data_IF_511165665133
#
_entry.id   IF_511165665133
#
_cell.length_a   1.000
_cell.length_b   1.000
_cell.length_c   1.000
_cell.angle_alpha   90.00
_cell.angle_beta   90.00
_cell.angle_gamma   90.00
#
_symmetry.space_group_name_H-M   'P 1'
#
loop_
_entity.id
_entity.type
_entity.pdbx_description
1 polymer ?
#
# COMPACT_ATOMS: atom_id res chain seq x y z
N UNK A 1 6.02 -4.44 9.10
CA UNK A 1 6.40 -3.07 7.96
C UNK A 1 5.71 -3.84 6.15
N UNK A 2 5.20 -2.70 5.79
CA UNK A 2 5.57 -3.31 4.42
C UNK A 2 5.73 -2.08 3.36
N UNK A 3 6.55 -2.63 1.77
CA UNK A 3 6.86 -1.86 1.10
C UNK A 3 6.24 -2.11 0.41
N UNK A 4 6.08 -1.12 -0.88
CA UNK A 4 5.40 -0.65 -1.75
C UNK A 4 6.61 -1.13 -3.05
N UNK A 5 6.63 -2.48 -3.95
CA UNK A 5 6.94 -2.58 -4.83
C UNK A 5 6.91 -2.34 -6.50
N UNK A 6 5.76 -1.66 -6.81
CA UNK A 6 5.49 -1.49 -7.95
C UNK A 6 4.53 0.28 -7.52
N UNK A 7 5.23 0.84 -8.24
CA UNK A 7 4.30 2.48 -8.43
C UNK A 7 2.98 1.91 -8.63
N UNK A 8 1.88 2.96 -8.46
CA UNK A 8 0.62 2.65 -8.38
C UNK A 8 0.00 4.16 -8.19
N UNK A 9 -0.79 4.23 -9.58
CA UNK A 9 -1.52 5.51 -9.60
C UNK A 9 -2.75 5.36 -9.41
N UNK A 10 -3.57 6.20 -8.60
CA UNK A 10 -4.90 6.05 -8.18
C UNK A 10 -5.69 6.70 -9.18
N UNK A 11 -6.84 5.61 -9.39
CA UNK A 11 -7.54 6.21 -10.88
C UNK A 11 -9.39 6.26 -10.27
N UNK A 12 -9.52 5.31 -8.88
CA UNK A 12 -11.23 5.67 -8.17
C UNK A 12 -10.52 6.56 -7.10
N UNK A 13 -11.56 6.92 -6.27
CA UNK A 13 -11.95 7.50 -5.03
C UNK A 13 -12.16 6.33 -4.25
N UNK A 14 -11.20 6.72 -3.17
CA UNK A 14 -10.31 5.52 -1.92
C UNK A 14 -9.11 4.22 -2.58
N UNK A 15 -8.93 4.84 -3.23
CA UNK A 15 -7.42 4.56 -3.73
C UNK A 15 -6.21 5.56 -3.40
N UNK A 16 -5.04 4.96 -3.29
CA UNK A 16 -4.08 5.82 -2.92
C UNK A 16 -2.85 5.52 -4.24
N UNK A 17 -2.28 6.93 -4.34
CA UNK A 17 -0.95 6.80 -5.06
C UNK A 17 0.02 6.66 -4.59
N UNK A 18 1.44 6.08 -5.04
CA UNK A 18 1.96 5.42 -4.23
C UNK A 18 3.30 5.01 -5.21
N UNK A 19 4.30 5.10 -4.63
CA UNK A 19 5.52 4.93 -5.58
C UNK A 19 6.15 3.64 -4.97
N UNK A 20 7.12 2.87 -5.92
CA UNK A 20 7.87 2.13 -5.30
C UNK A 20 9.00 2.86 -4.43
N UNK A 21 8.80 1.81 -3.22
CA UNK A 21 9.64 2.01 -2.24
C UNK A 21 9.16 3.07 -1.23
N UNK A 22 8.02 3.37 -1.07
CA UNK A 22 7.31 3.77 -0.04
C UNK A 22 7.07 2.79 1.03
N UNK A 23 7.56 3.31 2.18
CA UNK A 23 6.91 2.63 3.33
C UNK A 23 5.44 2.34 4.01
N UNK A 24 5.21 1.46 4.26
CA UNK A 24 3.22 1.19 4.72
C UNK A 24 3.12 0.61 5.67
N UNK A 25 1.65 0.70 6.32
CA UNK A 25 1.37 -0.20 7.13
C UNK A 25 0.39 -0.51 6.57
N UNK A 26 0.03 -1.84 6.42
CA UNK A 26 -1.37 -2.76 5.97
C UNK A 26 -2.16 -2.75 6.92
N UNK A 27 -3.56 -2.67 7.12
CA UNK A 27 -4.53 -2.54 7.67
C UNK A 27 -5.20 -3.33 7.58
N UNK A 28 -6.07 -3.51 6.48
CA UNK A 28 -7.05 -4.75 6.03
C UNK A 28 -6.60 -5.10 4.56
N UNK A 29 -6.90 -6.72 4.02
CA UNK A 29 -7.21 -7.55 2.94
C UNK A 29 -8.05 -7.44 2.26
N UNK A 30 -8.65 -7.15 1.33
CA UNK A 30 -10.09 -7.54 0.62
C UNK A 30 -10.11 -7.50 -0.48
N UNK A 31 -10.28 -8.70 -1.40
CA UNK A 31 -10.28 -8.87 -2.98
C UNK A 31 -8.99 -8.75 -3.23
N UNK A 32 -8.05 -9.03 -3.21
CA UNK A 32 -6.69 -8.38 -3.62
C UNK A 32 -6.09 -7.08 -3.64
N UNK A 33 -6.96 -6.99 -2.72
CA UNK A 33 -6.50 -5.03 -2.54
C UNK A 33 -6.28 -5.20 -0.95
N UNK A 34 -4.81 -3.94 -0.75
CA UNK A 34 -4.64 -3.87 0.74
C UNK A 34 -5.49 -2.07 1.08
N UNK A 35 -5.86 -2.36 2.57
CA UNK A 35 -6.41 -0.79 2.83
C UNK A 35 -4.80 -0.77 3.41
N UNK A 36 -4.27 0.79 2.99
CA UNK A 36 -2.46 0.99 3.17
C UNK A 36 -2.70 2.33 4.22
N UNK A 37 -1.80 2.36 4.86
CA UNK A 37 -1.42 3.67 5.56
C UNK A 37 -0.07 4.06 5.12
N UNK A 38 0.56 5.22 4.40
CA UNK A 38 1.53 5.62 4.10
C UNK A 38 2.44 6.28 4.98
N UNK A 39 3.75 5.62 5.10
CA UNK A 39 4.48 6.38 6.25
C UNK A 39 4.69 8.01 6.19
N UNK A 40 5.32 8.22 5.23
CA UNK A 40 5.98 9.53 4.69
C UNK A 40 4.87 10.42 5.13
N UNK A 41 3.37 10.81 4.63
CA UNK A 41 2.40 11.69 4.85
C UNK A 41 0.79 10.73 5.54
N UNK A 42 1.21 9.47 6.05
CA UNK A 42 -0.26 9.05 6.76
C UNK A 42 -1.51 8.83 5.88
N UNK A 43 -1.06 9.39 4.39
CA UNK A 43 -1.83 8.79 3.67
C UNK A 43 -2.68 7.69 3.33
N UNK A 44 -4.04 7.42 3.18
CA UNK A 44 -4.26 6.16 3.58
C UNK A 44 -5.52 5.96 2.06
N UNK A 45 -5.50 4.81 1.74
CA UNK A 45 -6.54 4.32 0.47
C UNK A 45 -6.06 2.42 0.18
N UNK A 46 -6.39 2.21 -0.95
CA UNK A 46 -6.48 0.70 -1.16
C UNK A 46 -5.45 1.23 -2.31
N UNK A 47 -4.81 -0.02 -2.64
CA UNK A 47 -3.79 -0.38 -3.31
C UNK A 47 -3.57 -1.94 -3.65
N UNK A 48 -3.08 -2.20 -5.07
CA UNK A 48 -3.25 -3.56 -5.22
C UNK A 48 -2.28 -4.48 -4.30
N UNK A 49 -2.50 -5.87 -3.80
CA UNK A 49 -1.96 -6.47 -2.64
C UNK A 49 -0.67 -7.05 -3.04
N UNK A 50 -0.15 -7.30 -4.80
CA UNK A 50 0.75 -7.72 -5.42
C UNK A 50 1.12 -6.61 -5.52
N UNK A 51 1.12 -5.53 -5.18
CA UNK A 51 2.30 -4.41 -5.46
C UNK A 51 2.87 -3.80 -4.27
N UNK A 52 2.61 -4.59 -3.10
CA UNK A 52 3.08 -4.00 -1.56
C UNK A 52 3.95 -5.61 -0.95
N UNK A 53 5.01 -5.95 -0.62
CA UNK A 53 5.39 -6.82 0.49
C UNK A 53 5.69 -6.69 1.39
N UNK A 54 4.96 -7.74 1.98
CA UNK A 54 5.52 -7.57 3.66
C UNK A 54 6.96 -7.98 4.08
N UNK A 55 7.22 -7.28 4.62
CA UNK A 55 8.90 -7.58 5.33
C UNK A 55 8.20 -8.27 6.37
N UNK A 56 9.11 -9.48 6.68
CA UNK A 56 8.81 -10.32 7.61
C UNK A 56 9.64 -9.68 8.72
N UNK A 57 9.10 -10.15 9.51
CA UNK A 57 9.83 -10.21 11.09
C UNK A 57 10.97 -11.38 10.83
N UNK A 58 11.92 -11.38 11.02
CA UNK A 58 13.04 -11.82 11.52
C UNK A 58 13.84 -11.97 13.33
#
# INVERSE_FOLDING_TARGET
>A
MAKVVYAFEAEAEGELTVTAGDAVWVEAETDGWFTVVREADGARGLVPASYVEMEGFT
#
